data_IF_044010974951
#
_entry.id   IF_044010974951
#
_cell.length_a   1.000
_cell.length_b   1.000
_cell.length_c   1.000
_cell.angle_alpha   90.00
_cell.angle_beta   90.00
_cell.angle_gamma   90.00
#
_symmetry.space_group_name_H-M   'P 1'
#
loop_
_entity.id
_entity.type
_entity.pdbx_description
1 polymer ?
#
# COMPACT_ATOMS: atom_id res chain seq x y z
N UNK A 1 -5.06 -18.01 24.76
CA UNK A 1 -4.73 -18.29 23.81
C UNK A 1 -3.47 -17.80 23.31
N UNK A 2 -2.77 -19.02 23.70
CA UNK A 2 -0.90 -18.67 23.31
C UNK A 2 -0.73 -18.20 22.18
N UNK A 3 0.40 -17.40 22.35
CA UNK A 3 1.05 -16.32 21.09
C UNK A 3 1.03 -17.37 20.04
N UNK A 4 1.56 -18.71 20.04
CA UNK A 4 1.55 -19.73 18.93
C UNK A 4 0.56 -19.67 18.45
N UNK A 5 -0.41 -20.21 18.96
CA UNK A 5 -2.71 -20.68 18.70
C UNK A 5 -2.69 -19.59 18.16
N UNK A 6 -2.23 -17.98 18.25
CA UNK A 6 -2.23 -17.14 17.55
C UNK A 6 -2.26 -16.81 16.06
N UNK A 7 -0.58 -16.88 16.12
CA UNK A 7 -0.26 -16.92 14.90
C UNK A 7 -0.65 -18.47 14.08
N UNK A 8 -0.52 -19.42 14.52
CA UNK A 8 -1.63 -20.60 13.20
C UNK A 8 -2.77 -19.86 13.39
N UNK A 9 -3.79 -19.82 13.96
CA UNK A 9 -4.84 -19.09 13.31
C UNK A 9 -5.20 -18.34 12.09
N UNK A 10 -4.07 -17.54 12.21
CA UNK A 10 -4.14 -16.41 10.94
C UNK A 10 -3.52 -16.94 9.84
N UNK A 11 -2.26 -18.21 10.38
CA UNK A 11 -1.21 -18.99 9.05
C UNK A 11 -2.52 -19.78 8.38
N UNK A 12 -3.41 -20.55 9.04
CA UNK A 12 -4.21 -21.60 8.74
C UNK A 12 -4.88 -21.13 8.12
N UNK A 13 -5.53 -19.89 8.39
CA UNK A 13 -6.88 -19.58 7.49
C UNK A 13 -6.45 -18.77 6.43
N UNK A 14 -5.02 -18.09 6.61
CA UNK A 14 -4.83 -17.65 5.45
C UNK A 14 -4.32 -18.52 4.36
N UNK A 15 -3.69 -19.58 4.32
CA UNK A 15 -3.56 -20.46 3.61
C UNK A 15 -4.94 -21.47 3.08
N UNK A 16 -5.80 -21.50 4.02
CA UNK A 16 -7.08 -22.15 3.27
C UNK A 16 -7.67 -20.82 2.26
N UNK A 17 -7.94 -19.81 2.66
CA UNK A 17 -8.51 -18.34 2.26
C UNK A 17 -7.73 -18.56 0.85
N UNK A 18 -5.84 -18.56 0.64
CA UNK A 18 -5.40 -18.61 -0.51
C UNK A 18 -5.82 -19.94 -1.59
N UNK A 19 -5.58 -20.85 -0.86
CA UNK A 19 -6.18 -22.15 -1.45
C UNK A 19 -7.58 -21.74 -2.11
N UNK A 20 -8.71 -21.68 -1.33
CA UNK A 20 -9.80 -21.64 -2.01
C UNK A 20 -10.08 -20.63 -3.18
N UNK A 21 -9.44 -19.49 -2.73
CA UNK A 21 -9.40 -18.26 -3.85
C UNK A 21 -8.64 -18.48 -5.06
N UNK A 22 -7.75 -19.25 -5.44
CA UNK A 22 -7.15 -19.56 -5.97
C UNK A 22 -7.89 -21.15 -7.12
N UNK A 23 -8.84 -21.93 -6.49
CA UNK A 23 -9.24 -22.77 -6.66
C UNK A 23 -10.57 -22.26 -7.75
N UNK A 24 -11.12 -21.79 -6.98
CA UNK A 24 -12.48 -21.16 -6.66
C UNK A 24 -12.62 -20.15 -8.10
N UNK A 25 -12.19 -19.48 -7.79
CA UNK A 25 -11.75 -18.23 -7.88
C UNK A 25 -11.68 -18.17 -9.66
N UNK A 26 -12.27 -18.14 -11.05
CA UNK A 26 -12.09 -18.10 -12.13
C UNK A 26 -10.76 -16.91 -12.31
N UNK A 27 -10.42 -16.86 -13.78
CA UNK A 27 -9.06 -15.94 -14.05
C UNK A 27 -10.11 -14.59 -14.53
N UNK A 28 -9.66 -13.47 -13.84
CA UNK A 28 -10.28 -12.43 -13.92
C UNK A 28 -9.46 -11.67 -14.66
N UNK A 29 -9.95 -10.90 -16.02
CA UNK A 29 -9.71 -9.93 -17.17
C UNK A 29 -9.27 -8.46 -16.60
N UNK A 30 -8.45 -7.76 -16.47
CA UNK A 30 -8.39 -6.49 -17.05
C UNK A 30 -9.32 -5.62 -17.13
N UNK A 31 -10.14 -4.93 -16.74
CA UNK A 31 -11.22 -4.22 -17.02
C UNK A 31 -11.06 -3.15 -18.15
N UNK A 32 -11.50 -2.87 -19.58
CA UNK A 32 -11.70 -2.38 -19.94
C UNK A 32 -11.75 -0.72 -19.59
N UNK A 33 -12.74 -0.48 -18.50
CA UNK A 33 -13.31 0.84 -17.84
C UNK A 33 -12.23 1.21 -16.96
N UNK A 34 -11.01 0.60 -16.96
CA UNK A 34 -9.92 0.88 -15.41
C UNK A 34 -9.50 2.25 -16.05
N UNK A 35 -9.30 2.73 -17.59
CA UNK A 35 -8.68 3.50 -18.39
C UNK A 35 -9.28 4.77 -18.29
N UNK A 36 -10.67 4.26 -17.83
CA UNK A 36 -11.76 5.57 -18.55
C UNK A 36 -11.69 6.57 -16.93
N UNK A 37 -11.49 7.70 -16.78
CA UNK A 37 -11.27 8.53 -15.79
C UNK A 37 -12.74 9.29 -15.90
N UNK A 38 -13.22 10.01 -14.99
CA UNK A 38 -14.31 10.84 -14.84
C UNK A 38 -13.74 11.97 -15.47
N UNK A 39 -12.32 12.64 -14.57
CA UNK A 39 -11.99 13.90 -14.87
C UNK A 39 -10.86 13.90 -15.83
N UNK A 40 -11.44 14.03 -17.00
CA UNK A 40 -10.35 13.98 -18.44
C UNK A 40 -9.93 15.47 -18.68
N UNK A 41 -9.92 16.68 -17.64
CA UNK A 41 -9.52 17.73 -18.04
C UNK A 41 -8.40 17.73 -17.78
N UNK A 42 -7.45 18.96 -19.02
CA UNK A 42 -6.23 19.39 -19.47
C UNK A 42 -6.16 20.67 -18.95
N UNK A 43 -5.16 21.33 -18.39
CA UNK A 43 -4.40 22.57 -17.63
C UNK A 43 -3.40 22.29 -17.73
N UNK A 44 -2.42 22.90 -18.49
CA UNK A 44 -1.79 23.25 -18.87
C UNK A 44 -0.63 22.59 -19.30
N UNK A 45 -1.54 22.05 -20.57
CA UNK A 45 -1.25 20.79 -21.07
C UNK A 45 -0.49 19.37 -20.64
N UNK A 46 -1.14 19.61 -19.03
CA UNK A 46 -1.48 18.33 -18.93
C UNK A 46 -2.58 17.13 -18.83
N UNK A 47 -2.97 16.08 -19.90
CA UNK A 47 -4.05 15.21 -19.62
C UNK A 47 -4.33 15.00 -18.16
N UNK A 48 -5.36 14.78 -17.93
CA UNK A 48 -6.33 14.29 -16.51
C UNK A 48 -5.46 15.17 -15.45
N UNK A 49 -5.51 16.44 -15.42
CA UNK A 49 -4.45 16.82 -15.01
C UNK A 49 -5.17 17.12 -13.38
N UNK A 50 -5.88 17.33 -12.96
CA UNK A 50 -6.20 16.98 -11.09
C UNK A 50 -5.78 15.53 -11.10
N UNK A 51 -6.08 14.52 -11.29
CA UNK A 51 -5.22 13.69 -11.31
C UNK A 51 -3.94 12.81 -11.33
N UNK A 52 -3.07 13.72 -12.11
CA UNK A 52 -1.71 14.01 -12.14
C UNK A 52 -1.29 14.50 -10.95
N UNK A 53 -1.84 15.62 -10.93
CA UNK A 53 -1.04 16.72 -9.65
C UNK A 53 -1.45 15.87 -8.21
N UNK A 54 -2.55 15.60 -8.10
CA UNK A 54 -2.89 14.45 -6.74
C UNK A 54 -2.28 13.72 -6.38
N UNK A 55 -1.65 13.28 -7.09
CA UNK A 55 -0.15 11.92 -6.87
C UNK A 55 1.17 12.74 -6.52
N UNK A 56 1.29 14.10 -6.19
CA UNK A 56 2.41 14.95 -5.53
C UNK A 56 2.58 14.51 -4.12
N UNK A 57 1.59 14.35 -3.25
CA UNK A 57 1.69 14.38 -2.10
C UNK A 57 2.41 13.16 -2.01
N UNK A 58 2.16 11.66 -2.18
CA UNK A 58 2.90 10.42 -2.46
C UNK A 58 4.51 10.68 -2.39
N UNK A 59 5.05 11.36 -3.65
CA UNK A 59 6.27 11.74 -3.62
C UNK A 59 6.73 12.85 -2.14
N UNK A 60 6.11 13.82 -1.74
CA UNK A 60 6.14 14.73 -0.75
C UNK A 60 6.33 13.68 0.73
N UNK A 61 5.48 12.69 0.65
CA UNK A 61 5.53 12.03 2.14
C UNK A 61 6.21 10.97 2.06
N UNK A 62 6.60 10.57 1.21
CA UNK A 62 8.17 9.13 1.09
C UNK A 62 9.19 10.15 0.98
N UNK A 63 9.38 11.35 0.66
CA UNK A 63 10.87 12.16 0.90
C UNK A 63 10.75 12.55 2.00
N UNK A 64 10.06 13.02 2.98
CA UNK A 64 9.81 13.31 4.58
C UNK A 64 10.53 12.36 4.92
N UNK A 65 9.44 11.15 4.79
CA UNK A 65 9.56 9.55 5.39
C UNK A 65 10.72 9.25 5.43
N UNK A 66 11.78 9.24 4.12
CA UNK A 66 13.23 9.12 3.89
C UNK A 66 13.83 9.48 4.51
N UNK A 67 13.67 10.88 4.96
CA UNK A 67 14.77 12.09 5.41
C UNK A 67 14.19 11.53 6.92
N UNK A 68 13.40 11.33 7.42
CA UNK A 68 13.24 10.98 8.95
C UNK A 68 14.35 9.78 9.10
N UNK A 69 13.71 8.59 8.34
CA UNK A 69 14.59 7.47 8.71
C UNK A 69 16.27 7.71 8.40
N UNK A 70 16.61 8.42 7.94
CA UNK A 70 18.22 8.79 7.70
C UNK A 70 18.56 9.62 8.78
N UNK A 71 17.79 10.75 9.67
CA UNK A 71 18.04 11.57 10.31
C UNK A 71 17.78 10.52 12.07
N UNK A 72 17.45 9.37 12.23
CA UNK A 72 17.01 9.15 13.17
C UNK A 72 18.42 8.14 14.05
N UNK A 73 18.69 8.53 15.07
CA UNK A 73 19.92 7.61 15.77
C UNK A 73 19.38 7.04 16.26
N UNK A 74 20.82 5.91 16.47
CA UNK A 74 20.43 4.34 16.84
C UNK A 74 21.62 4.46 16.99
N UNK A 75 22.08 3.68 18.80
CA UNK A 75 23.64 3.72 18.92
C UNK A 75 23.99 2.99 18.36
N UNK A 76 23.74 1.62 17.59
CA UNK A 76 24.12 0.40 16.73
C UNK A 76 23.60 0.53 15.33
N UNK A 77 24.90 0.72 14.23
CA UNK A 77 24.20 0.85 12.94
C UNK A 77 23.52 0.01 12.16
N UNK A 78 23.81 -1.21 12.50
CA UNK A 78 23.52 -2.35 12.15
C UNK A 78 21.94 -2.11 12.56
N UNK A 79 21.21 -2.45 13.96
CA UNK A 79 20.13 -2.35 14.63
C UNK A 79 19.59 -1.03 14.12
N UNK A 80 20.37 0.20 13.25
CA UNK A 80 19.57 1.24 12.69
C UNK A 80 19.18 1.02 11.12
N UNK A 81 19.87 0.06 10.75
CA UNK A 81 19.76 -0.47 9.12
C UNK A 81 18.52 -1.48 9.30
N UNK A 82 18.73 -2.55 10.15
CA UNK A 82 17.56 -3.72 10.44
C UNK A 82 16.42 -2.90 10.80
N UNK A 83 16.12 -2.01 11.58
CA UNK A 83 14.74 -1.29 12.45
C UNK A 83 13.94 -0.82 11.41
N UNK A 84 14.86 0.31 10.23
CA UNK A 84 14.25 1.01 9.33
C UNK A 84 14.24 0.57 7.89
N UNK A 85 14.52 -0.68 7.42
CA UNK A 85 14.36 -1.66 6.16
C UNK A 85 12.86 -1.37 5.78
N UNK A 86 12.00 -2.07 6.96
CA UNK A 86 10.64 -1.79 6.29
C UNK A 86 9.96 -0.22 6.27
N UNK A 87 10.60 1.01 6.50
CA UNK A 87 9.70 2.28 6.33
C UNK A 87 10.68 2.85 5.49
N UNK A 88 11.80 2.61 5.02
CA UNK A 88 12.73 2.61 3.90
C UNK A 88 11.91 2.28 2.62
N UNK A 89 11.71 0.99 2.78
CA UNK A 89 11.19 0.38 1.46
C UNK A 89 9.47 0.76 1.10
N UNK A 90 8.47 1.60 2.27
CA UNK A 90 7.68 2.27 2.21
C UNK A 90 7.41 3.36 1.31
N UNK A 91 8.47 3.86 1.75
CA UNK A 91 8.98 5.46 1.59
C UNK A 91 9.16 5.96 0.01
N UNK A 92 10.60 4.70 -0.32
CA UNK A 92 11.00 4.68 -1.38
C UNK A 92 9.99 4.08 -2.23
N UNK A 93 8.98 3.51 -2.28
CA UNK A 93 8.00 2.84 -2.76
C UNK A 93 7.15 3.65 -3.16
N UNK A 94 6.66 4.62 -2.33
CA UNK A 94 5.47 5.78 -2.02
C UNK A 94 6.29 7.14 -3.15
N UNK A 95 7.56 7.13 -3.33
CA UNK A 95 8.08 7.86 -4.17
C UNK A 95 7.87 7.77 -5.29
N UNK A 96 8.18 6.11 -5.60
CA UNK A 96 7.86 5.55 -6.73
C UNK A 96 6.24 5.52 -7.51
N UNK A 97 5.73 5.32 -6.45
CA UNK A 97 3.78 5.15 -6.57
C UNK A 97 3.55 6.49 -7.19
N UNK A 98 4.29 7.57 -6.75
CA UNK A 98 3.71 9.06 -7.01
C UNK A 98 4.28 9.26 -8.44
N UNK A 99 5.66 8.81 -8.67
CA UNK A 99 5.67 8.77 -10.15
C UNK A 99 5.20 7.83 -11.47
N UNK A 100 5.15 6.90 -10.98
CA UNK A 100 4.46 6.12 -11.69
C UNK A 100 2.67 6.38 -11.85
N UNK A 101 2.05 6.63 -10.68
CA UNK A 101 0.76 7.58 -10.95
C UNK A 101 0.59 8.48 -11.97
N UNK A 102 1.57 9.70 -11.56
CA UNK A 102 1.84 10.45 -12.57
C UNK A 102 1.86 10.09 -14.06
N UNK A 103 3.08 9.15 -14.34
CA UNK A 103 2.82 8.85 -15.62
C UNK A 103 1.91 8.25 -16.11
N UNK A 104 1.17 7.27 -15.27
CA UNK A 104 -0.10 6.10 -15.93
C UNK A 104 -1.10 7.41 -15.97
N UNK A 105 -1.05 8.30 -15.29
CA UNK A 105 -2.45 9.47 -15.39
C UNK A 105 -2.26 10.24 -16.10
N UNK A 106 -1.41 10.18 -16.90
CA UNK A 106 -0.50 11.28 -18.11
C UNK A 106 -0.23 10.37 -19.49
N UNK A 107 -0.79 9.31 -19.54
CA UNK A 107 -0.76 8.62 -20.72
C UNK A 107 -1.23 6.95 -20.14
N UNK A 108 -2.63 7.29 -20.00
CA UNK A 108 -3.47 5.91 -19.62
C UNK A 108 -3.47 4.62 -20.47
N UNK A 109 -2.51 3.58 -19.98
CA UNK A 109 -2.10 2.62 -20.82
C UNK A 109 -2.12 1.29 -20.15
N UNK A 110 -1.79 0.26 -20.46
CA UNK A 110 -1.49 -1.06 -19.81
C UNK A 110 -0.21 -1.17 -19.25
N UNK A 111 0.87 -0.69 -20.25
CA UNK A 111 2.37 0.18 -20.36
C UNK A 111 2.67 0.71 -19.10
N UNK A 112 2.24 1.81 -18.79
CA UNK A 112 2.08 2.64 -17.85
C UNK A 112 1.86 2.47 -16.23
N UNK A 113 0.38 1.56 -16.55
CA UNK A 113 0.12 0.86 -15.29
C UNK A 113 0.68 0.30 -14.21
N UNK A 114 1.54 -0.73 -15.25
CA UNK A 114 3.20 -1.77 -14.63
C UNK A 114 3.18 -0.84 -13.38
N UNK A 115 3.81 0.48 -14.07
CA UNK A 115 4.71 1.32 -12.80
C UNK A 115 4.19 1.65 -12.09
N UNK A 116 3.07 1.80 -11.69
CA UNK A 116 1.90 2.24 -10.82
C UNK A 116 1.78 0.82 -9.97
N UNK A 117 1.56 0.06 -10.33
CA UNK A 117 0.98 -1.34 -9.31
C UNK A 117 2.23 -1.94 -8.95
N UNK A 118 3.45 -2.05 -9.57
CA UNK A 118 4.68 -2.48 -8.38
C UNK A 118 5.13 -1.82 -7.29
N UNK A 119 5.18 -0.92 -7.08
CA UNK A 119 5.33 -0.14 -5.99
C UNK A 119 4.33 -0.31 -4.78
N UNK A 120 2.97 0.00 -5.40
CA UNK A 120 1.90 0.13 -4.44
C UNK A 120 1.54 -1.35 -4.25
N UNK A 121 2.39 -2.67 -4.91
CA UNK A 121 2.27 -3.82 -4.46
C UNK A 121 3.45 -4.21 -3.42
N UNK A 122 4.80 -3.33 -3.40
CA UNK A 122 5.31 -3.60 -2.34
C UNK A 122 4.93 -2.95 -1.28
N UNK A 123 4.54 -1.45 -1.35
CA UNK A 123 4.29 -0.94 0.21
C UNK A 123 2.66 -1.51 0.78
N UNK A 124 1.88 -2.67 -0.05
CA UNK A 124 1.28 -2.85 0.68
C UNK A 124 1.52 -4.21 1.81
N UNK A 125 2.82 -4.87 1.57
CA UNK A 125 3.32 -6.15 1.30
C UNK A 125 4.59 -5.22 3.22
N UNK A 126 4.70 -4.22 2.69
CA UNK A 126 5.74 -3.63 3.34
C UNK A 126 5.09 -2.89 4.67
N UNK A 127 3.93 -2.62 4.24
CA UNK A 127 2.83 -1.94 5.63
C UNK A 127 2.30 -2.96 6.81
N UNK A 128 1.95 -4.37 5.77
CA UNK A 128 1.83 -5.43 6.39
C UNK A 128 2.54 -5.80 7.04
N UNK A 129 4.06 -6.32 6.85
CA UNK A 129 5.12 -7.35 7.42
C UNK A 129 5.83 -5.51 8.59
N UNK A 130 5.54 -4.56 8.66
CA UNK A 130 6.15 -3.54 9.22
C UNK A 130 5.01 -3.83 10.61
N UNK A 131 4.01 -3.89 10.69
CA UNK A 131 2.91 -4.57 11.35
C UNK A 131 2.96 -5.58 12.53
N UNK A 132 2.96 -6.51 11.09
CA UNK A 132 3.68 -7.94 12.07
C UNK A 132 4.94 -8.21 13.04
N UNK A 133 6.44 -7.26 12.27
CA UNK A 133 7.25 -6.84 13.21
C UNK A 133 7.05 -6.33 14.36
N UNK A 134 5.81 -5.44 14.27
CA UNK A 134 5.73 -4.80 15.59
C UNK A 134 4.91 -5.51 16.43
N UNK A 135 4.05 -6.24 16.68
CA UNK A 135 3.02 -7.06 17.26
C UNK A 135 3.92 -8.50 17.49
N UNK A 136 4.42 -8.84 16.50
CA UNK A 136 4.94 -10.29 17.11
C UNK A 136 6.50 -10.89 17.36
N UNK A 137 6.96 -10.08 16.14
CA UNK A 137 8.38 -10.37 16.31
C UNK A 137 9.68 -10.01 15.21
N UNK A 138 10.40 -8.71 15.26
CA UNK A 138 11.52 -8.10 14.57
C UNK A 138 11.87 -9.18 13.64
N UNK A 139 12.47 -10.33 14.29
CA UNK A 139 13.24 -11.08 13.27
C UNK A 139 12.70 -11.69 12.48
N UNK A 140 10.93 -12.38 12.72
CA UNK A 140 10.44 -12.73 11.67
C UNK A 140 9.65 -11.76 10.62
N UNK A 141 9.58 -10.91 10.90
CA UNK A 141 9.11 -9.84 10.44
C UNK A 141 10.18 -9.32 9.07
N UNK A 142 11.17 -9.21 9.04
CA UNK A 142 12.23 -8.76 7.91
C UNK A 142 12.26 -9.72 7.02
N UNK A 143 12.29 -10.84 7.38
CA UNK A 143 12.56 -12.51 6.29
C UNK A 143 11.06 -12.62 5.68
N UNK A 144 10.10 -12.17 6.56
CA UNK A 144 8.99 -12.12 5.55
C UNK A 144 8.45 -10.63 4.92
N UNK A 145 9.10 -9.77 4.97
CA UNK A 145 9.25 -8.75 4.42
C UNK A 145 10.08 -9.09 2.67
N UNK A 146 10.75 -9.62 2.91
CA UNK A 146 11.74 -10.02 1.65
C UNK A 146 10.98 -10.84 0.93
N UNK A 147 10.43 -12.14 1.94
CA UNK A 147 9.49 -13.21 0.84
C UNK A 147 8.01 -12.61 0.07
N UNK A 148 7.22 -11.51 1.47
CA UNK A 148 6.06 -11.19 0.51
C UNK A 148 6.23 -9.67 -0.56
N UNK A 149 7.65 -9.39 -0.55
CA UNK A 149 7.45 -8.21 -1.41
C UNK A 149 7.98 -8.97 -2.46
N UNK A 150 9.07 -10.01 -2.83
CA UNK A 150 9.36 -10.84 -3.83
C UNK A 150 7.74 -11.25 -4.43
N UNK A 151 6.53 -12.26 -3.41
CA UNK A 151 5.23 -12.55 -4.28
C UNK A 151 4.92 -11.14 -4.64
N UNK A 152 4.81 -9.91 -3.87
CA UNK A 152 3.65 -8.60 -4.24
C UNK A 152 4.72 -8.34 -5.53
N UNK A 153 5.36 -8.74 -6.24
CA UNK A 153 6.58 -8.27 -7.11
C UNK A 153 5.71 -9.22 -8.40
N UNK A 154 6.21 -10.28 -7.96
CA UNK A 154 5.69 -11.66 -9.24
C UNK A 154 4.12 -11.45 -9.02
N UNK A 155 3.25 -10.86 -8.24
CA UNK A 155 1.83 -10.71 -8.83
C UNK A 155 1.61 -9.89 -9.97
N UNK A 156 2.97 -8.62 -9.63
CA UNK A 156 2.43 -7.72 -11.39
C UNK A 156 2.84 -8.15 -12.44
N UNK A 157 4.22 -8.83 -12.24
CA UNK A 157 4.90 -9.53 -13.26
C UNK A 157 3.92 -10.82 -14.19
N UNK A 158 3.37 -11.45 -13.40
CA UNK A 158 2.48 -12.55 -13.55
C UNK A 158 1.61 -11.77 -14.48
N UNK A 159 0.93 -10.83 -13.94
CA UNK A 159 -0.32 -10.02 -14.76
C UNK A 159 0.37 -9.32 -15.98
N UNK A 160 1.39 -8.90 -15.66
CA UNK A 160 1.99 -8.37 -17.13
C UNK A 160 2.29 -8.99 -18.18
N UNK A 161 2.98 -10.61 -17.79
CA UNK A 161 3.25 -11.84 -18.74
C UNK A 161 2.03 -12.03 -19.46
N UNK A 162 0.30 -12.03 -18.53
CA UNK A 162 -0.10 -12.55 -19.36
C UNK A 162 -1.28 -11.50 -19.81
N UNK A 163 -0.90 -10.11 -19.80
CA UNK A 163 -1.71 -9.10 -20.92
C UNK A 163 -0.64 -9.51 -22.11
N UNK A 164 0.72 -9.28 -21.72
CA UNK A 164 1.20 -9.44 -23.46
C UNK A 164 0.81 -10.69 -24.06
N UNK A 165 0.33 -11.79 -23.79
CA UNK A 165 -0.01 -13.20 -24.37
C UNK A 165 -1.63 -12.74 -24.62
N UNK A 166 -2.24 -11.87 -24.98
CA UNK A 166 -3.71 -11.92 -24.69
C UNK A 166 -4.08 -13.23 -23.62
N UNK A 167 -4.15 -13.18 -22.54
CA UNK A 167 -4.31 -14.47 -21.45
C UNK A 167 -4.43 -13.15 -20.00
N UNK A 168 -5.20 -12.16 -20.13
CA UNK A 168 -4.50 -11.62 -19.11
C UNK A 168 -5.67 -11.90 -17.92
N UNK A 169 -4.66 -12.05 -16.78
CA UNK A 169 -5.01 -12.95 -15.53
C UNK A 169 -4.47 -11.60 -14.51
N UNK A 170 -5.58 -11.08 -13.84
CA UNK A 170 -4.82 -9.91 -12.63
C UNK A 170 -5.71 -10.95 -11.32
N UNK A 171 -5.96 -11.90 -11.37
CA UNK A 171 -6.77 -12.53 -9.65
C UNK A 171 -5.35 -12.75 -8.80
N UNK A 172 -4.29 -12.89 -9.64
CA UNK A 172 -3.41 -13.38 -8.60
C UNK A 172 -2.94 -11.81 -7.74
N UNK A 173 -2.58 -10.44 -8.72
CA UNK A 173 -2.26 -9.04 -8.10
C UNK A 173 -3.54 -8.85 -7.37
N UNK A 174 -4.87 -9.12 -7.74
CA UNK A 174 -5.99 -8.60 -6.56
C UNK A 174 -5.66 -9.28 -5.54
N UNK A 175 -5.51 -10.81 -5.01
CA UNK A 175 -5.61 -11.38 -4.04
C UNK A 175 -4.43 -10.54 -3.46
N UNK A 176 -3.38 -10.43 -3.72
CA UNK A 176 -2.30 -10.06 -3.22
C UNK A 176 -2.49 -8.43 -2.63
N UNK A 177 -3.39 -7.34 -3.00
CA UNK A 177 -3.63 -6.27 -3.18
C UNK A 177 -4.98 -6.65 -1.48
N UNK A 178 -5.58 -7.39 -0.90
CA UNK A 178 -6.21 -8.34 -0.35
C UNK A 178 -5.69 -9.23 1.01
N UNK A 179 -4.75 -9.91 1.24
CA UNK A 179 -3.71 -9.82 1.93
C UNK A 179 -3.79 -9.34 2.70
N UNK A 180 -2.43 -8.24 2.89
CA UNK A 180 -1.68 -7.53 3.75
C UNK A 180 -3.23 -6.77 4.39
N UNK A 181 -4.61 -6.37 4.04
CA UNK A 181 -4.93 -5.57 5.16
C UNK A 181 -5.89 -6.74 5.59
N UNK A 182 -6.05 -8.08 5.66
CA UNK A 182 -6.92 -8.99 6.19
C UNK A 182 -6.02 -9.76 6.92
N UNK A 183 -4.93 -10.08 6.86
CA UNK A 183 -3.91 -10.59 7.92
C UNK A 183 -3.74 -9.29 8.62
N UNK A 184 -3.25 -7.81 8.40
CA UNK A 184 -3.03 -6.68 9.27
C UNK A 184 -4.50 -6.45 10.60
N UNK A 185 -5.71 -7.03 9.79
CA UNK A 185 -6.83 -6.46 11.07
C UNK A 185 -7.24 -7.59 11.93
N UNK A 186 -6.49 -9.11 11.25
CA UNK A 186 -6.50 -9.78 12.52
C UNK A 186 -5.87 -9.99 13.52
N UNK A 187 -3.88 -9.59 13.44
CA UNK A 187 -2.85 -9.09 13.73
C UNK A 187 -3.32 -7.64 14.68
N UNK A 188 -4.18 -7.41 14.00
CA UNK A 188 -4.67 -6.17 15.12
C UNK A 188 -5.37 -6.27 16.54
N UNK A 189 -6.44 -7.28 15.82
CA UNK A 189 -7.33 -7.88 16.96
C UNK A 189 -6.61 -8.84 17.52
N UNK A 190 -5.81 -9.75 17.49
CA UNK A 190 -5.56 -10.86 17.67
C UNK A 190 -4.37 -10.18 18.86
N UNK A 191 -3.38 -9.11 18.67
CA UNK A 191 -2.14 -9.23 18.93
C UNK A 191 -2.43 -6.94 19.54
N UNK A 192 -3.79 -6.44 20.46
CA UNK A 192 -3.79 -5.27 20.64
C UNK A 192 -2.52 -4.97 21.40
N UNK A 193 -2.19 -3.35 21.09
CA UNK A 193 -1.00 -2.72 22.15
C UNK A 193 -1.72 -1.52 22.49
N UNK A 194 -2.55 -1.24 22.70
CA UNK A 194 -3.44 -0.40 23.56
C UNK A 194 -3.86 0.55 22.06
N UNK A 195 -4.70 2.00 22.79
CA UNK A 195 -5.13 2.78 21.93
C UNK A 195 -4.17 3.96 21.76
N UNK A 196 -3.37 4.08 22.17
CA UNK A 196 -2.35 5.21 21.48
C UNK A 196 -1.02 4.93 20.49
N UNK A 197 -0.85 3.38 20.69
CA UNK A 197 -0.65 2.38 19.40
C UNK A 197 -0.81 2.15 18.23
N UNK A 198 -2.49 1.63 18.52
CA UNK A 198 -3.53 1.18 17.78
C UNK A 198 -3.94 2.30 16.58
N UNK A 199 -4.18 3.31 17.33
CA UNK A 199 -4.80 4.48 16.30
C UNK A 199 -4.21 4.41 15.56
N UNK A 200 -3.05 4.67 15.32
CA UNK A 200 -2.25 4.99 13.87
C UNK A 200 -2.57 4.04 12.89
N UNK A 201 -2.20 2.53 13.34
CA UNK A 201 -2.67 1.59 12.44
C UNK A 201 -4.09 1.63 11.37
N UNK A 202 -4.81 2.07 12.92
CA UNK A 202 -6.54 2.22 12.45
C UNK A 202 -6.49 3.33 11.68
N UNK A 203 -6.30 4.14 11.50
CA UNK A 203 -5.75 5.68 10.50
C UNK A 203 -5.24 5.45 9.11
N UNK A 204 -4.15 4.11 9.28
CA UNK A 204 -3.67 4.08 7.87
C UNK A 204 -4.58 2.98 7.30
N UNK A 205 -5.13 2.39 7.97
CA UNK A 205 -5.79 1.46 7.07
C UNK A 205 -7.30 2.33 7.08
N UNK A 206 -8.18 2.97 7.79
CA UNK A 206 -9.06 3.93 7.52
C UNK A 206 -8.73 4.45 6.38
N UNK A 207 -8.22 5.40 5.86
CA UNK A 207 -7.42 6.27 4.74
C UNK A 207 -7.49 5.76 3.54
N UNK A 208 -6.81 4.01 3.81
CA UNK A 208 -6.84 3.45 2.53
C UNK A 208 -8.44 2.73 2.13
N UNK A 209 -8.88 2.67 2.92
CA UNK A 209 -10.98 2.29 2.37
C UNK A 209 -11.28 3.01 2.00
N UNK A 210 -11.07 4.68 2.51
CA UNK A 210 -12.07 5.90 2.11
C UNK A 210 -10.98 5.48 1.02
N UNK A 211 -10.17 5.44 0.89
CA UNK A 211 -9.61 5.92 -0.94
C UNK A 211 -10.12 4.89 -1.90
N UNK A 212 -10.37 3.08 -1.44
CA UNK A 212 -11.29 2.74 -2.45
C UNK A 212 -11.99 2.57 -2.43
N UNK A 213 -13.37 3.14 -1.33
CA UNK A 213 -14.50 4.16 -1.92
C UNK A 213 -14.28 5.20 -2.86
N UNK A 214 -13.95 6.19 -2.71
CA UNK A 214 -13.42 7.23 -3.80
C UNK A 214 -13.07 6.61 -4.99
N UNK A 215 -12.54 5.78 -5.26
CA UNK A 215 -12.32 5.02 -6.60
C UNK A 215 -13.57 4.34 -6.82
N UNK A 216 -14.80 3.81 -6.32
CA UNK A 216 -15.45 3.03 -6.80
C UNK A 216 -16.48 3.98 -7.47
N UNK A 217 -16.87 5.12 -6.58
CA UNK A 217 -17.50 6.53 -7.01
C UNK A 217 -16.61 7.66 -7.69
N UNK A 218 -15.88 7.12 -8.85
CA UNK A 218 -15.91 8.17 -9.28
C UNK A 218 -16.13 9.05 -9.99
N UNK A 219 -17.13 8.86 -10.84
CA UNK A 219 -18.21 9.72 -11.54
C UNK A 219 -18.86 10.35 -11.20
N UNK A 220 -19.68 9.54 -9.67
CA UNK A 220 -20.51 10.07 -8.85
C UNK A 220 -20.33 11.37 -7.89
N UNK A 221 -18.69 11.44 -7.53
CA UNK A 221 -18.14 12.24 -6.42
C UNK A 221 -17.86 13.02 -7.66
N UNK A 222 -17.19 12.92 -9.12
CA UNK A 222 -16.80 14.03 -10.24
C UNK A 222 -18.64 14.99 -10.17
N UNK A 223 -19.88 14.90 -9.95
CA UNK A 223 -20.62 15.33 -10.22
C UNK A 223 -21.06 16.21 -9.14
N UNK A 224 -21.20 15.37 -7.92
CA UNK A 224 -21.29 15.71 -6.59
C UNK A 224 -20.19 16.82 -6.50
N UNK A 225 -19.35 16.62 -6.57
CA UNK A 225 -18.57 18.40 -6.79
C UNK A 225 -18.38 19.39 -7.70
N UNK A 226 -19.96 19.04 -8.37
CA UNK A 226 -20.01 20.18 -9.90
C UNK A 226 -18.39 20.72 -10.00
N UNK A 227 -18.11 18.94 -10.52
CA UNK A 227 -17.42 18.55 -11.73
C UNK A 227 -16.03 19.27 -11.85
N UNK A 228 -15.46 19.50 -9.85
CA UNK A 228 -14.49 20.13 -9.17
C UNK A 228 -12.97 19.25 -9.17
N UNK A 229 -13.47 18.04 -8.47
CA UNK A 229 -12.71 16.90 -7.99
C UNK A 229 -13.50 15.33 -8.42
N UNK A 230 -12.35 14.78 -9.25
CA UNK A 230 -13.17 12.93 -9.28
C UNK A 230 -13.17 12.53 -7.84
N UNK A 231 -13.38 11.40 -7.84
CA UNK A 231 -13.02 10.31 -7.21
C UNK A 231 -11.75 9.70 -7.21
N UNK A 232 -10.89 9.67 -8.27
CA UNK A 232 -9.77 9.22 -8.06
C UNK A 232 -8.78 10.10 -7.95
N UNK A 233 -9.14 11.55 -7.72
CA UNK A 233 -8.63 12.90 -7.19
C UNK A 233 -8.26 12.70 -5.68
N UNK A 234 -9.53 12.35 -5.23
CA UNK A 234 -9.70 12.20 -3.54
C UNK A 234 -9.20 10.61 -3.33
N UNK A 235 -9.22 9.53 -3.70
CA UNK A 235 -8.54 8.14 -3.80
C UNK A 235 -7.45 8.69 -3.44
N UNK A 236 -6.50 9.49 -4.17
CA UNK A 236 -5.06 9.66 -4.25
C UNK A 236 -4.87 10.30 -3.25
N UNK A 237 -5.80 11.38 -2.88
CA UNK A 237 -5.47 12.07 -1.56
C UNK A 237 -5.90 11.78 -0.19
N UNK A 238 -6.58 10.73 -0.54
CA UNK A 238 -6.93 9.85 0.74
C UNK A 238 -6.05 8.24 0.93
N UNK A 239 -5.05 8.19 -0.06
CA UNK A 239 -4.63 6.74 0.05
C UNK A 239 -2.93 7.60 0.32
N UNK A 240 -2.66 9.06 0.15
CA UNK A 240 -1.36 9.79 0.47
C UNK A 240 -1.84 9.54 1.98
N UNK A 241 -2.84 10.09 2.18
CA UNK A 241 -2.99 10.16 3.98
C UNK A 241 -2.42 9.06 5.02
N UNK A 242 -2.64 7.69 4.14
CA UNK A 242 -2.15 6.30 4.86
C UNK A 242 -0.85 6.69 5.00
N UNK A 243 0.02 6.80 4.26
CA UNK A 243 1.58 7.17 4.22
C UNK A 243 1.80 8.05 5.39
N UNK A 244 1.08 9.41 5.34
CA UNK A 244 1.11 10.45 5.84
C UNK A 244 1.35 9.86 7.48
N UNK A 245 -0.01 8.80 7.96
CA UNK A 245 0.37 8.64 9.46
C UNK A 245 0.87 7.32 9.69
N UNK A 246 1.90 6.48 8.32
CA UNK A 246 3.01 5.96 8.35
C UNK A 246 4.26 6.83 9.05
N UNK A 247 4.63 7.87 8.53
CA UNK A 247 5.04 9.19 9.14
C UNK A 247 5.45 9.54 10.18
N UNK A 248 3.89 9.72 10.69
CA UNK A 248 3.15 10.21 12.31
C UNK A 248 3.70 8.68 13.05
N UNK A 249 3.17 7.71 12.58
CA UNK A 249 3.87 6.46 13.64
C UNK A 249 5.61 5.88 13.50
N UNK A 250 5.80 6.26 12.87
CA UNK A 250 7.92 6.15 12.97
C UNK A 250 8.05 7.32 13.51
N UNK A 251 7.75 8.69 13.55
CA UNK A 251 7.67 10.19 14.38
C UNK A 251 7.58 9.81 15.26
N UNK A 252 6.20 8.87 16.21
CA UNK A 252 5.78 9.01 17.37
C UNK A 252 6.43 7.57 18.14
N UNK A 253 6.93 6.32 17.36
CA UNK A 253 7.91 5.69 17.70
C UNK A 253 9.84 5.74 18.36
N UNK A 254 10.09 7.14 17.74
CA UNK A 254 11.27 8.01 17.54
C UNK A 254 11.37 8.21 19.18
N UNK A 255 10.28 9.25 19.53
CA UNK A 255 10.04 9.78 20.56
C UNK A 255 10.17 9.15 21.89
N UNK A 256 9.81 7.45 22.20
CA UNK A 256 9.29 6.36 23.35
C UNK A 256 10.81 5.58 23.02
N UNK A 257 11.85 5.45 22.14
CA UNK A 257 12.79 4.62 21.78
C UNK A 257 13.79 5.21 22.94
N UNK A 258 13.54 6.54 22.55
CA UNK A 258 14.68 8.01 23.28
C UNK A 258 14.53 8.71 24.81
N UNK A 259 13.15 7.97 25.38
CA UNK A 259 12.74 8.33 26.96
C UNK A 259 13.36 6.71 27.82
N UNK A 260 13.70 5.67 27.20
CA UNK A 260 14.37 4.54 27.86
C UNK A 260 15.95 4.00 26.95
N UNK A 261 16.55 5.03 26.42
CA UNK A 261 17.53 5.04 26.70
C UNK A 261 18.62 6.63 28.29
#
# INVERSE_FOLDING_TARGET
MSKTTKINIITVSLLLFLVSAFSLIPRLHQPSEYYDFADTRVFLNIPNSINVLSNIPYIILGAIGMALVLTRHHSNRLIKLYANFPYSTIFICSVLLGMGSIYYYSDPSHYTLFWMRLPLTIIYMAIMCLLLEDRISIKSGHILLFISVLIGASSVLQWEYTELTNKSDIKFYEIIQFIPFVVSMATLILFPRGFKEDKYWFKIFAWFLIGKIFEIFDYEIFHFTSELCSGHTFKNLASAMSIYYVVKYLSHKGKYAISRD
#
